data_IF_839969966611
#
_entry.id   IF_839969966611
#
_cell.length_a   1.000
_cell.length_b   1.000
_cell.length_c   1.000
_cell.angle_alpha   90.00
_cell.angle_beta   90.00
_cell.angle_gamma   90.00
#
_symmetry.space_group_name_H-M   'P 1'
#
loop_
_entity.id
_entity.type
_entity.pdbx_description
1 polymer ?
#
# COMPACT_ATOMS: atom_id res chain seq x y z
N UNK A 1 8.47 -19.53 14.22
CA UNK A 1 9.84 -19.76 13.05
C UNK A 1 10.85 -20.40 13.49
N UNK A 2 11.34 -21.75 12.39
CA UNK A 2 12.71 -22.35 12.71
C UNK A 2 14.13 -21.34 12.10
N UNK A 3 14.76 -21.56 13.04
CA UNK A 3 15.98 -20.69 12.79
C UNK A 3 16.75 -21.45 11.17
N UNK A 4 15.77 -22.52 10.64
CA UNK A 4 16.03 -22.62 9.35
C UNK A 4 15.00 -21.73 8.09
N UNK A 5 13.93 -21.28 8.50
CA UNK A 5 13.52 -20.16 7.59
C UNK A 5 14.34 -18.72 7.62
N UNK A 6 14.89 -18.59 8.70
CA UNK A 6 15.80 -17.37 9.14
C UNK A 6 17.22 -17.37 8.33
N UNK A 7 17.35 -18.69 8.35
CA UNK A 7 18.88 -19.05 7.23
C UNK A 7 18.65 -18.25 5.81
N UNK A 8 17.32 -19.79 5.02
CA UNK A 8 17.25 -19.53 3.87
C UNK A 8 16.61 -18.05 3.77
N UNK A 9 15.95 -16.85 4.41
CA UNK A 9 15.85 -15.66 4.31
C UNK A 9 17.14 -14.78 3.72
N UNK A 10 18.31 -15.49 4.63
CA UNK A 10 19.49 -14.75 4.41
C UNK A 10 20.06 -14.98 3.04
N UNK A 11 20.10 -16.29 2.87
CA UNK A 11 20.32 -17.01 1.49
C UNK A 11 19.90 -15.94 0.39
N UNK A 12 18.35 -15.83 0.78
CA UNK A 12 17.81 -15.56 -0.19
C UNK A 12 18.01 -13.62 -0.93
N UNK A 13 18.54 -13.15 0.27
CA UNK A 13 18.58 -11.74 0.74
C UNK A 13 20.15 -11.47 -0.09
N UNK A 14 20.89 -12.28 0.42
CA UNK A 14 21.99 -12.70 -0.15
C UNK A 14 22.36 -12.52 -1.81
N UNK A 15 21.56 -13.70 -2.10
CA UNK A 15 21.31 -13.02 -3.66
C UNK A 15 20.73 -12.13 -4.66
N UNK A 16 20.60 -11.11 -4.01
CA UNK A 16 20.02 -9.62 -4.45
C UNK A 16 21.36 -8.65 -3.74
N UNK A 17 22.41 -9.43 -3.18
CA UNK A 17 23.08 -8.29 -2.47
C UNK A 17 22.56 -7.34 -1.54
N UNK A 18 21.44 -7.79 -0.50
CA UNK A 18 21.14 -7.22 0.98
C UNK A 18 20.64 -8.18 1.96
N UNK A 19 21.00 -7.35 2.83
CA UNK A 19 21.05 -8.00 4.61
C UNK A 19 19.91 -8.40 5.20
N UNK A 20 19.49 -9.13 5.72
CA UNK A 20 18.25 -9.00 6.42
C UNK A 20 18.38 -8.07 8.06
N UNK A 21 17.26 -7.58 8.48
CA UNK A 21 17.39 -7.29 9.99
C UNK A 21 17.40 -7.84 11.14
N UNK A 22 18.14 -8.00 12.07
CA UNK A 22 18.46 -8.80 13.17
C UNK A 22 17.16 -8.26 13.92
N UNK A 23 16.00 -9.63 14.05
CA UNK A 23 14.72 -8.89 14.64
C UNK A 23 15.23 -8.21 15.97
N UNK A 24 15.90 -8.02 16.59
CA UNK A 24 16.03 -6.95 17.80
C UNK A 24 16.07 -5.47 17.94
N UNK A 25 16.36 -5.28 16.17
CA UNK A 25 16.63 -3.97 15.86
C UNK A 25 15.79 -3.96 14.78
N UNK A 26 14.41 -4.74 14.53
CA UNK A 26 12.96 -4.16 14.08
C UNK A 26 12.70 -2.77 14.94
N UNK A 27 12.79 -1.45 14.60
CA UNK A 27 12.19 -0.80 14.32
C UNK A 27 10.42 -0.83 14.56
N UNK A 28 9.70 -1.74 13.87
CA UNK A 28 8.44 -1.43 13.67
C UNK A 28 7.59 -3.26 14.12
N UNK A 29 8.32 -3.62 15.24
CA UNK A 29 7.79 -4.82 15.94
C UNK A 29 6.42 -5.18 15.78
N UNK A 30 5.62 -4.20 15.67
CA UNK A 30 4.38 -4.56 15.98
C UNK A 30 3.54 -4.78 14.62
N UNK A 31 4.10 -3.84 13.26
CA UNK A 31 3.67 -4.29 12.31
C UNK A 31 4.17 -5.48 11.67
N UNK A 32 5.63 -5.88 11.81
CA UNK A 32 6.33 -7.31 11.70
C UNK A 32 5.49 -8.71 12.36
N UNK A 33 4.99 -8.84 13.92
CA UNK A 33 4.06 -9.25 14.20
C UNK A 33 2.70 -9.49 13.21
N UNK A 34 2.09 -8.25 13.03
CA UNK A 34 0.89 -8.48 12.12
C UNK A 34 1.12 -9.18 11.06
N UNK A 35 1.71 -9.27 9.94
CA UNK A 35 1.83 -9.36 8.66
C UNK A 35 2.43 -10.84 9.01
N UNK A 36 3.35 -11.46 9.55
CA UNK A 36 3.34 -12.77 10.42
C UNK A 36 1.92 -13.70 10.65
N UNK A 37 1.07 -12.79 11.43
CA UNK A 37 -0.23 -13.43 11.86
C UNK A 37 -0.85 -13.68 10.88
N UNK A 38 -0.93 -12.78 10.02
CA UNK A 38 -1.97 -12.56 8.95
C UNK A 38 -0.96 -13.82 7.89
N UNK A 39 0.54 -13.83 7.57
CA UNK A 39 0.77 -15.56 6.43
C UNK A 39 -0.07 -16.50 7.30
N UNK A 40 0.36 -16.44 8.78
CA UNK A 40 -0.29 -17.70 9.39
C UNK A 40 -1.80 -18.12 8.97
N UNK A 41 -2.47 -16.68 9.10
CA UNK A 41 -3.70 -16.98 8.64
C UNK A 41 -3.84 -17.64 7.08
N UNK A 42 -3.15 -16.72 5.89
CA UNK A 42 -3.34 -17.26 4.31
C UNK A 42 -3.03 -18.90 4.59
N UNK A 43 -1.84 -19.36 5.26
CA UNK A 43 -1.47 -20.70 5.33
C UNK A 43 -2.60 -21.78 5.66
N UNK A 44 -3.46 -21.21 6.72
CA UNK A 44 -4.47 -21.92 7.31
C UNK A 44 -5.55 -21.95 6.43
N UNK A 45 -5.45 -20.79 5.69
CA UNK A 45 -7.07 -21.31 4.76
C UNK A 45 -6.64 -21.98 3.94
N UNK A 46 -5.07 -21.99 3.30
CA UNK A 46 -4.94 -22.98 2.20
C UNK A 46 -5.20 -24.29 1.98
N UNK A 47 -6.01 -24.53 1.09
CA UNK A 47 -6.86 -25.62 0.76
C UNK A 47 -8.49 -25.25 1.11
N UNK A 48 -8.82 -24.29 1.47
CA UNK A 48 -10.44 -24.08 1.33
C UNK A 48 -10.74 -23.52 0.12
N UNK A 49 -12.19 -23.54 -0.29
CA UNK A 49 -12.86 -23.34 -1.20
C UNK A 49 -11.95 -22.07 -1.70
N UNK A 50 -11.69 -20.86 -0.80
CA UNK A 50 -11.22 -19.74 -1.64
C UNK A 50 -9.62 -19.53 -1.83
N UNK A 51 -8.84 -20.60 -1.19
CA UNK A 51 -7.44 -20.70 -1.80
C UNK A 51 -6.79 -22.13 -2.20
N UNK A 52 -6.18 -22.07 -3.14
CA UNK A 52 -5.38 -23.92 -3.35
C UNK A 52 -4.43 -23.76 -2.57
N UNK A 53 -4.12 -25.05 -2.68
CA UNK A 53 -3.12 -25.32 -1.77
C UNK A 53 -1.59 -24.72 -2.26
N UNK A 54 -0.88 -24.06 -0.98
CA UNK A 54 0.58 -23.66 -1.24
C UNK A 54 1.21 -24.99 -0.96
N UNK A 55 1.79 -25.53 -2.06
CA UNK A 55 2.58 -26.25 -1.88
C UNK A 55 4.30 -25.83 -1.05
N UNK A 56 4.40 -24.88 -1.29
CA UNK A 56 5.08 -23.91 -0.45
C UNK A 56 5.22 -23.42 0.26
N UNK A 57 6.32 -22.50 0.96
CA UNK A 57 6.66 -22.00 2.67
C UNK A 57 6.08 -20.46 1.78
N UNK A 58 5.11 -19.42 2.51
CA UNK A 58 5.03 -18.25 2.60
C UNK A 58 5.90 -17.26 4.07
N UNK A 59 6.83 -16.76 3.37
CA UNK A 59 7.60 -16.07 4.34
C UNK A 59 7.65 -15.09 4.42
N UNK A 60 7.36 -13.37 5.25
CA UNK A 60 8.08 -12.46 5.58
C UNK A 60 8.54 -11.98 6.57
N UNK A 61 9.82 -11.25 6.12
CA UNK A 61 10.98 -10.78 6.70
C UNK A 61 11.34 -9.25 6.35
N UNK A 62 12.04 -8.79 7.24
CA UNK A 62 12.24 -7.23 6.76
C UNK A 62 13.92 -7.49 6.16
N UNK A 63 14.20 -6.68 5.34
CA UNK A 63 15.92 -6.19 5.14
C UNK A 63 16.37 -4.86 5.16
N UNK A 64 17.59 -5.13 5.81
CA UNK A 64 18.23 -3.76 5.66
C UNK A 64 18.52 -3.03 4.37
N UNK A 65 17.39 -2.20 4.12
CA UNK A 65 17.69 -0.95 2.89
C UNK A 65 16.92 0.02 3.10
N UNK A 66 18.12 0.94 2.86
CA UNK A 66 18.02 2.62 3.30
C UNK A 66 16.59 3.34 1.74
N UNK A 67 16.36 2.23 1.34
CA UNK A 67 15.60 2.81 -0.12
C UNK A 67 14.28 2.47 0.10
N UNK A 68 12.83 3.12 -0.41
CA UNK A 68 11.67 2.90 -0.19
C UNK A 68 11.40 1.73 -1.74
N UNK A 69 11.43 0.55 -0.34
CA UNK A 69 11.39 -0.69 -1.79
C UNK A 69 10.72 -1.74 -0.70
N UNK A 70 9.67 -2.33 -1.29
CA UNK A 70 9.10 -4.20 -1.32
C UNK A 70 9.09 -4.73 -2.23
N UNK A 71 9.03 -5.75 -1.95
CA UNK A 71 8.74 -6.76 -3.01
C UNK A 71 8.32 -8.03 -2.67
N UNK A 72 7.61 -8.93 -3.55
CA UNK A 72 7.44 -10.38 -3.53
C UNK A 72 8.15 -11.25 -4.92
N UNK A 73 8.44 -12.31 -4.10
CA UNK A 73 9.70 -13.65 -4.85
C UNK A 73 9.34 -14.44 -3.81
N UNK A 74 10.33 -15.34 -5.26
CA UNK A 74 10.11 -16.83 -5.08
C UNK A 74 11.89 -17.08 -4.93
N UNK A 75 12.44 -18.08 -4.28
CA UNK A 75 13.49 -18.50 -4.10
C UNK A 75 13.52 -19.82 -3.39
N UNK A 76 14.55 -20.79 -3.76
CA UNK A 76 13.92 -22.18 -3.38
C UNK A 76 13.09 -23.08 -2.92
N UNK A 77 11.83 -22.84 -4.28
CA UNK A 77 11.04 -23.22 -4.39
C UNK A 77 10.00 -22.33 -3.29
N UNK A 78 10.39 -21.73 -2.29
CA UNK A 78 9.71 -20.71 -1.28
C UNK A 78 9.21 -19.24 -1.43
N UNK A 79 8.32 -18.91 -1.08
CA UNK A 79 7.37 -17.24 -1.36
C UNK A 79 8.23 -16.48 -0.59
N UNK A 80 8.58 -15.39 -0.92
CA UNK A 80 8.83 -14.52 0.40
C UNK A 80 8.60 -13.19 -0.35
N UNK A 81 8.10 -11.93 0.95
CA UNK A 81 7.25 -10.82 0.93
C UNK A 81 8.78 -10.10 1.83
N UNK A 82 9.43 -8.93 1.29
CA UNK A 82 9.79 -7.90 1.93
C UNK A 82 9.72 -6.67 1.91
N UNK A 83 9.71 -5.93 3.39
CA UNK A 83 9.48 -4.17 3.20
C UNK A 83 10.51 -4.43 3.69
N UNK A 84 11.54 -3.06 3.17
CA UNK A 84 12.62 -2.48 3.71
C UNK A 84 12.35 -1.90 5.09
N UNK A 85 13.26 -1.76 6.31
CA UNK A 85 13.52 -0.70 7.12
C UNK A 85 13.13 0.79 6.53
N UNK A 86 14.33 1.16 5.22
CA UNK A 86 13.58 2.21 4.57
C UNK A 86 12.45 2.78 4.55
N UNK A 87 11.32 2.14 4.03
CA UNK A 87 10.36 1.96 3.86
C UNK A 87 9.35 2.71 5.15
N UNK A 88 9.34 1.57 6.20
CA UNK A 88 8.25 1.97 7.38
C UNK A 88 9.58 2.84 7.55
N UNK A 89 10.54 3.77 7.96
CA UNK A 89 11.00 5.38 8.69
C UNK A 89 10.22 6.51 7.71
N UNK A 90 10.58 6.12 6.23
CA UNK A 90 10.24 6.39 5.31
C UNK A 90 8.70 6.96 6.12
N UNK A 91 8.00 6.02 6.06
CA UNK A 91 6.33 6.23 5.97
C UNK A 91 6.09 6.83 7.44
N UNK A 92 7.21 6.38 8.28
CA UNK A 92 6.33 7.17 9.87
C UNK A 92 6.95 8.34 9.97
N UNK A 93 7.79 8.76 9.20
CA UNK A 93 8.38 10.33 8.65
C UNK A 93 7.05 11.05 8.13
N UNK A 94 6.78 10.60 7.23
CA UNK A 94 5.71 11.50 6.32
C UNK A 94 4.27 11.78 7.41
N UNK A 95 3.81 10.66 7.79
CA UNK A 95 2.81 10.86 8.67
C UNK A 95 3.01 11.74 9.83
N UNK A 96 3.88 11.08 10.77
CA UNK A 96 4.23 12.62 11.79
C UNK A 96 4.20 13.71 11.37
N UNK A 97 4.93 13.90 10.59
CA UNK A 97 5.59 16.03 9.85
C UNK A 97 3.99 15.98 9.21
N UNK A 98 3.24 15.16 8.53
CA UNK A 98 2.09 15.16 8.37
C UNK A 98 0.58 15.96 9.21
N UNK A 99 1.04 15.32 10.41
CA UNK A 99 -0.14 15.45 11.69
C UNK A 99 0.72 16.56 12.75
N UNK A 100 1.93 16.90 12.59
CA UNK A 100 2.59 17.93 13.14
C UNK A 100 2.62 19.33 12.67
N UNK A 101 1.55 19.14 11.58
CA UNK A 101 0.84 20.34 10.67
C UNK A 101 -0.38 20.52 11.71
N UNK A 102 -0.91 21.97 12.19
CA UNK A 102 -2.52 21.71 12.33
C UNK A 102 -3.56 21.73 11.39
N UNK A 103 -3.55 21.93 10.49
CA UNK A 103 -4.25 22.22 8.92
C UNK A 103 -4.47 20.80 8.55
N UNK A 104 -3.69 19.75 8.80
CA UNK A 104 -4.18 18.51 7.79
C UNK A 104 -5.02 17.69 9.30
N UNK A 105 -6.03 16.99 8.93
CA UNK A 105 -7.17 16.27 9.70
C UNK A 105 -7.07 16.76 11.07
N UNK A 106 -7.65 18.17 11.09
CA UNK A 106 -7.74 19.28 12.42
C UNK A 106 -8.86 18.35 13.39
N UNK A 107 -9.66 17.74 13.10
CA UNK A 107 -10.49 16.60 13.96
C UNK A 107 -10.05 15.53 14.60
N UNK A 108 -8.57 15.28 15.09
CA UNK A 108 -8.24 14.34 15.36
C UNK A 108 -7.09 15.13 16.51
N UNK A 109 -7.00 14.86 17.65
CA UNK A 109 -6.32 15.54 18.79
C UNK A 109 -6.52 17.22 18.70
N UNK A 110 -5.37 18.01 19.62
CA UNK A 110 -5.57 19.38 19.70
C UNK A 110 -4.78 19.68 18.82
N UNK A 111 -5.17 20.57 17.90
CA UNK A 111 -4.00 21.35 17.14
C UNK A 111 -3.35 22.15 17.19
N UNK A 112 -4.20 23.11 18.79
CA UNK A 112 -3.26 23.64 18.86
C UNK A 112 -1.65 23.86 19.39
N UNK A 113 -1.49 22.77 20.24
CA UNK A 113 -0.38 22.04 20.31
C UNK A 113 1.09 21.62 19.44
N UNK A 114 0.29 22.31 18.04
CA UNK A 114 1.39 21.69 16.92
C UNK A 114 1.91 22.97 16.45
N UNK A 115 3.01 22.87 15.42
CA UNK A 115 3.56 23.88 14.69
C UNK A 115 3.19 24.01 13.23
N UNK A 116 3.16 25.23 13.01
CA UNK A 116 2.29 25.73 11.82
C UNK A 116 3.43 26.02 10.39
N UNK A 117 4.51 25.67 11.37
CA UNK A 117 5.98 25.62 10.02
C UNK A 117 6.75 24.67 10.11
N UNK A 118 6.00 23.92 9.33
CA UNK A 118 6.68 22.38 8.53
C UNK A 118 7.28 23.10 7.78
N UNK A 119 8.77 22.67 7.67
CA UNK A 119 9.60 23.07 6.81
C UNK A 119 9.17 21.92 5.37
N UNK A 120 8.59 22.52 3.93
CA UNK A 120 8.41 21.78 2.79
C UNK A 120 9.86 20.71 2.96
N UNK A 121 9.52 19.45 2.52
CA UNK A 121 10.54 18.58 2.37
C UNK A 121 10.95 18.87 1.06
N UNK A 122 12.54 19.46 0.30
CA UNK A 122 12.44 19.84 -1.24
C UNK A 122 12.55 18.56 -2.35
N UNK A 123 11.49 17.92 -2.08
CA UNK A 123 11.60 16.64 -2.75
C UNK A 123 10.79 15.58 -1.97
N UNK A 124 10.72 14.64 -2.11
CA UNK A 124 10.77 13.55 -1.05
C UNK A 124 12.08 12.29 -1.34
N UNK A 125 12.69 12.13 -0.19
CA UNK A 125 14.30 11.23 -0.34
C UNK A 125 13.25 9.89 0.08
N UNK A 126 13.25 8.88 -1.33
CA UNK A 126 12.85 7.38 -1.19
C UNK A 126 14.60 6.63 -0.63
N UNK A 127 15.04 7.28 0.23
CA UNK A 127 16.03 6.78 0.49
C UNK A 127 15.88 7.62 2.55
N UNK A 128 15.76 6.93 3.50
CA UNK A 128 15.53 7.00 4.80
C UNK A 128 16.87 7.26 5.37
N UNK A 129 18.01 7.10 5.22
CA UNK A 129 19.63 7.94 5.55
C UNK A 129 19.53 9.86 5.14
N UNK A 130 19.37 9.80 3.36
CA UNK A 130 19.25 10.76 3.31
C UNK A 130 17.85 11.61 3.66
N UNK A 131 16.80 11.20 4.17
CA UNK A 131 15.55 11.77 4.70
C UNK A 131 15.94 12.10 6.03
N UNK A 132 16.99 11.24 6.94
CA UNK A 132 17.48 11.46 8.26
C UNK A 132 18.30 12.86 7.94
N UNK A 133 19.32 12.60 7.52
CA UNK A 133 20.42 14.09 6.94
C UNK A 133 19.84 15.15 6.74
N UNK A 134 18.73 15.08 5.94
CA UNK A 134 17.97 16.53 5.71
C UNK A 134 16.91 16.91 6.49
N UNK A 135 16.46 15.96 7.40
CA UNK A 135 15.79 16.83 8.75
C UNK A 135 16.43 17.49 9.61
N UNK A 136 17.81 16.42 9.74
CA UNK A 136 18.57 17.21 10.47
C UNK A 136 18.97 18.44 10.29
N UNK A 137 19.72 18.76 9.03
CA UNK A 137 19.85 20.25 8.69
C UNK A 137 18.76 20.98 8.68
N UNK A 138 17.76 20.79 8.85
CA UNK A 138 16.28 21.26 9.05
C UNK A 138 15.61 21.53 10.54
N UNK A 139 16.50 21.20 11.56
CA UNK A 139 15.97 21.06 12.63
C UNK A 139 15.21 19.56 13.10
N UNK A 140 15.58 18.41 12.64
CA UNK A 140 15.13 17.36 13.36
C UNK A 140 13.94 16.47 12.83
N UNK A 141 13.58 15.60 13.27
CA UNK A 141 12.65 14.61 12.79
C UNK A 141 11.30 15.52 13.74
N UNK A 142 10.22 15.14 12.68
CA UNK A 142 9.00 16.42 12.97
C UNK A 142 8.00 15.40 13.75
N UNK A 143 7.57 15.06 15.04
CA UNK A 143 6.65 14.60 15.86
C UNK A 143 5.41 15.10 16.25
N UNK A 144 4.04 14.88 16.19
CA UNK A 144 2.83 15.35 16.96
C UNK A 144 3.34 15.46 18.35
N UNK A 145 3.04 16.67 18.63
CA UNK A 145 3.40 17.20 19.99
C UNK A 145 2.03 16.81 20.64
N UNK A 146 0.53 16.85 19.92
CA UNK A 146 -0.11 16.37 20.52
C UNK A 146 -0.39 14.47 20.62
N UNK A 147 -0.76 14.20 21.67
CA UNK A 147 -0.47 12.41 21.83
C UNK A 147 -1.84 11.81 20.83
N UNK A 148 -3.11 12.24 20.59
CA UNK A 148 -3.96 11.99 20.02
C UNK A 148 -3.56 12.02 18.49
N UNK A 149 -2.89 13.13 18.03
CA UNK A 149 -2.38 13.35 17.05
C UNK A 149 -1.32 12.26 16.77
N UNK A 150 -0.71 12.13 17.38
CA UNK A 150 0.60 11.23 17.50
C UNK A 150 0.21 9.53 17.15
N UNK A 151 -0.47 8.63 17.97
CA UNK A 151 -1.17 8.30 17.84
C UNK A 151 -2.01 7.63 16.63
N UNK A 152 -2.43 8.86 15.94
CA UNK A 152 -3.34 8.92 14.58
C UNK A 152 -2.21 8.92 13.57
N UNK A 153 -1.05 9.29 13.35
CA UNK A 153 0.15 9.18 12.69
C UNK A 153 0.41 7.82 12.36
N UNK A 154 0.62 7.24 13.43
CA UNK A 154 0.89 5.76 13.26
C UNK A 154 -0.37 5.06 12.84
N UNK A 155 -1.38 5.37 13.16
CA UNK A 155 -2.45 4.47 12.67
C UNK A 155 -2.22 4.38 11.39
N UNK A 156 -2.02 5.97 10.77
CA UNK A 156 -1.84 6.21 8.94
C UNK A 156 -0.72 5.38 8.54
N UNK A 157 0.31 5.36 8.97
CA UNK A 157 2.00 4.77 8.60
C UNK A 157 1.24 3.07 8.48
N UNK A 158 0.27 2.67 9.37
CA UNK A 158 0.25 1.31 9.83
C UNK A 158 -0.76 0.77 8.51
N UNK A 159 -1.58 1.81 8.41
CA UNK A 159 -2.90 1.37 7.35
C UNK A 159 -1.94 1.36 5.60
N UNK A 160 -1.01 2.69 5.44
CA UNK A 160 -0.27 2.43 4.57
C UNK A 160 0.69 1.17 4.28
N UNK A 161 1.25 0.55 5.26
CA UNK A 161 2.22 -0.67 5.31
C UNK A 161 1.53 -1.99 5.15
N UNK A 162 0.14 -1.81 5.93
CA UNK A 162 -1.03 -2.81 6.07
C UNK A 162 -0.92 -3.21 4.36
N UNK A 163 -0.85 -2.40 3.57
CA UNK A 163 -1.72 -1.99 2.01
C UNK A 163 -0.58 -2.55 1.07
N UNK A 164 0.80 -2.23 1.53
CA UNK A 164 2.09 -2.16 0.80
C UNK A 164 2.46 -4.09 1.10
N UNK A 165 1.86 -4.30 2.22
CA UNK A 165 1.89 -5.86 2.57
C UNK A 165 1.11 -6.67 1.79
N UNK A 166 -0.30 -6.04 1.71
CA UNK A 166 -1.25 -6.71 0.78
C UNK A 166 -0.82 -6.77 -0.88
N UNK A 167 -0.27 -5.78 -0.98
CA UNK A 167 0.06 -5.61 -2.65
C UNK A 167 1.18 -6.75 -2.69
N UNK A 168 1.77 -6.30 -2.19
CA UNK A 168 3.02 -7.97 -2.25
C UNK A 168 2.67 -9.42 -1.99
N UNK A 169 1.64 -9.25 -1.11
CA UNK A 169 0.83 -10.76 -0.75
C UNK A 169 -0.14 -11.10 -2.11
N UNK A 170 -0.97 -10.50 -3.03
CA UNK A 170 -1.23 -10.43 -4.26
C UNK A 170 -0.75 -10.73 -5.17
N UNK A 171 0.65 -10.39 -5.81
CA UNK A 171 1.38 -10.83 -6.64
C UNK A 171 1.84 -11.99 -6.22
N UNK A 172 2.03 -12.87 -5.15
CA UNK A 172 1.67 -14.56 -4.88
C UNK A 172 0.72 -15.04 -5.19
N UNK A 173 -0.36 -14.55 -4.65
CA UNK A 173 -1.49 -15.21 -4.55
C UNK A 173 -2.73 -14.80 -5.86
N UNK A 174 -2.10 -13.96 -6.69
CA UNK A 174 -2.71 -13.64 -7.80
C UNK A 174 -1.69 -14.50 -9.02
N UNK A 175 -0.66 -15.25 -8.68
CA UNK A 175 0.12 -16.13 -9.50
C UNK A 175 1.32 -14.65 -10.54
N UNK A 176 1.35 -13.76 -10.09
CA UNK A 176 2.31 -12.91 -10.39
C UNK A 176 3.73 -13.28 -10.65
N UNK A 177 4.08 -13.81 -9.64
CA UNK A 177 5.60 -14.16 -9.11
C UNK A 177 5.54 -15.49 -10.07
N UNK A 178 5.14 -16.80 -10.09
CA UNK A 178 4.98 -17.57 -10.63
C UNK A 178 4.90 -17.42 -12.26
N UNK A 179 4.13 -16.59 -12.43
CA UNK A 179 3.78 -16.26 -13.96
C UNK A 179 5.23 -15.74 -14.66
N UNK A 180 6.14 -14.45 -13.84
CA UNK A 180 7.31 -13.85 -14.38
C UNK A 180 8.28 -14.62 -14.63
N UNK A 181 8.04 -16.13 -13.22
CA UNK A 181 9.73 -16.83 -13.82
C UNK A 181 8.85 -17.61 -14.83
N UNK A 182 7.66 -17.94 -14.97
CA UNK A 182 7.74 -18.83 -16.23
C UNK A 182 7.89 -18.72 -17.60
N UNK A 183 7.87 -17.42 -18.07
CA UNK A 183 7.85 -16.42 -19.22
C UNK A 183 8.64 -15.53 -19.70
N UNK A 184 9.47 -15.16 -18.17
CA UNK A 184 10.85 -14.33 -18.34
C UNK A 184 11.70 -14.62 -17.44
N UNK A 185 11.76 -15.80 -16.48
CA UNK A 185 12.92 -16.23 -15.84
C UNK A 185 13.33 -14.86 -14.74
N UNK A 186 12.48 -14.28 -14.52
CA UNK A 186 12.10 -13.06 -13.52
C UNK A 186 11.46 -13.72 -12.32
N UNK A 187 12.37 -13.93 -11.12
CA UNK A 187 12.01 -13.88 -9.98
C UNK A 187 11.71 -13.03 -8.93
N UNK A 188 11.69 -11.87 -8.95
CA UNK A 188 11.22 -10.95 -8.07
C UNK A 188 10.56 -9.71 -9.42
N UNK A 189 9.32 -9.21 -8.79
CA UNK A 189 8.37 -8.26 -8.90
C UNK A 189 8.73 -7.23 -7.98
N UNK A 190 9.38 -5.64 -8.49
CA UNK A 190 9.90 -4.69 -7.55
C UNK A 190 9.44 -3.65 -8.52
N UNK A 191 8.68 -2.63 -7.47
CA UNK A 191 8.28 -1.13 -7.37
C UNK A 191 9.15 -0.39 -8.25
N UNK A 192 10.52 -0.53 -8.21
CA UNK A 192 11.50 0.35 -8.91
C UNK A 192 12.51 -0.57 -9.89
N UNK A 193 12.09 -0.21 -11.29
CA UNK A 193 12.98 -0.73 -12.48
C UNK A 193 12.24 -0.93 -13.42
N UNK A 194 13.07 -0.16 -14.89
CA UNK A 194 12.81 -0.26 -16.05
C UNK A 194 13.92 -1.07 -17.07
N UNK A 195 13.96 -2.20 -17.27
CA UNK A 195 15.53 -1.69 -18.09
C UNK A 195 15.16 -3.52 -18.99
N UNK A 196 15.10 -3.07 -20.69
CA UNK A 196 14.94 -4.37 -21.48
C UNK A 196 13.49 -4.79 -22.26
N UNK A 197 12.70 -4.28 -21.09
CA UNK A 197 11.44 -4.97 -21.22
C UNK A 197 10.57 -4.90 -23.07
N UNK A 198 10.05 -5.67 -23.41
CA UNK A 198 9.23 -5.20 -24.73
C UNK A 198 7.97 -5.01 -24.57
N UNK A 199 7.49 -4.18 -25.54
CA UNK A 199 5.50 -3.66 -25.13
C UNK A 199 4.87 -3.90 -24.38
N UNK A 200 4.59 -4.95 -24.52
CA UNK A 200 3.61 -6.00 -24.00
C UNK A 200 3.96 -6.89 -22.83
N UNK A 201 5.09 -7.00 -22.86
CA UNK A 201 5.25 -7.54 -21.07
C UNK A 201 5.53 -6.40 -19.90
N UNK A 202 5.40 -5.00 -20.39
CA UNK A 202 5.46 -3.71 -19.77
C UNK A 202 3.98 -3.13 -19.73
N UNK A 203 3.37 -4.00 -20.68
CA UNK A 203 1.57 -3.72 -20.40
C UNK A 203 0.76 -4.67 -19.75
N UNK A 204 1.50 -5.80 -19.93
CA UNK A 204 1.30 -7.04 -18.91
C UNK A 204 1.79 -6.49 -17.27
N UNK A 205 2.96 -6.67 -17.08
CA UNK A 205 3.34 -5.72 -16.00
C UNK A 205 2.27 -4.71 -15.23
N UNK A 206 2.50 -3.45 -16.19
CA UNK A 206 1.31 -2.80 -15.59
C UNK A 206 -0.45 -2.77 -14.99
N UNK A 207 -0.89 -4.33 -15.88
CA UNK A 207 -2.31 -4.81 -15.51
C UNK A 207 -1.86 -5.98 -14.52
N UNK A 208 -0.41 -6.31 -14.40
CA UNK A 208 -0.50 -7.40 -12.87
C UNK A 208 -0.29 -5.98 -11.76
N UNK A 209 0.27 -5.00 -11.91
CA UNK A 209 0.52 -3.96 -10.29
C UNK A 209 -0.73 -3.56 -10.19
N UNK A 210 -1.97 -3.28 -11.44
CA UNK A 210 -3.38 -2.33 -10.62
C UNK A 210 -4.15 -4.09 -10.58
N UNK A 211 -3.91 -5.07 -10.84
CA UNK A 211 -4.71 -6.29 -10.40
C UNK A 211 -4.42 -6.45 -9.25
N UNK A 212 -2.89 -6.13 -8.35
CA UNK A 212 -2.41 -6.28 -7.30
C UNK A 212 -3.13 -5.11 -6.24
N UNK A 213 -3.12 -4.08 -6.75
CA UNK A 213 -3.32 -2.92 -6.06
C UNK A 213 -4.37 -2.46 -5.95
N UNK A 214 -5.75 -3.41 -6.65
CA UNK A 214 -7.15 -3.99 -6.47
C UNK A 214 -7.41 -4.97 -5.30
N UNK A 215 -6.64 -6.11 -5.03
CA UNK A 215 -6.98 -6.66 -4.66
C UNK A 215 -6.33 -6.16 -2.95
N UNK A 216 -5.48 -5.73 -3.09
CA UNK A 216 -4.73 -5.23 -1.59
C UNK A 216 -5.92 -4.19 -1.05
N UNK A 217 -6.40 -3.37 -2.13
CA UNK A 217 -6.97 -2.35 -1.32
C UNK A 217 -8.42 -3.29 -1.11
N UNK A 218 -8.99 -3.72 -1.43
CA UNK A 218 -10.26 -4.85 -1.30
C UNK A 218 -10.15 -5.59 0.13
N UNK A 219 -8.97 -6.04 0.27
CA UNK A 219 -8.55 -6.73 1.48
C UNK A 219 -8.67 -6.04 2.41
N UNK A 220 -7.83 -4.80 2.37
CA UNK A 220 -7.43 -3.56 3.53
C UNK A 220 -8.90 -3.37 3.67
N UNK A 221 -9.50 -2.77 3.31
CA UNK A 221 -11.22 -1.90 2.95
C UNK A 221 -12.55 -3.35 4.04
N UNK A 222 -12.10 -4.49 3.30
CA UNK A 222 -12.48 -5.32 3.97
C UNK A 222 -12.32 -5.69 5.87
N UNK A 223 -11.19 -5.73 5.94
CA UNK A 223 -11.29 -5.83 7.25
C UNK A 223 -11.25 -4.52 7.94
N UNK A 224 -10.97 -3.82 7.79
CA UNK A 224 -11.40 -2.03 8.49
C UNK A 224 -12.81 -2.11 8.68
N UNK A 225 -13.72 -2.38 7.50
CA UNK A 225 -15.49 -2.23 7.64
C UNK A 225 -15.69 -3.52 8.78
N UNK A 226 -15.42 -4.71 8.49
CA UNK A 226 -15.29 -5.77 9.30
C UNK A 226 -15.03 -5.30 11.55
N UNK A 227 -14.25 -4.56 10.93
CA UNK A 227 -13.32 -3.88 12.65
C UNK A 227 -14.39 -2.76 12.91
N UNK A 228 -14.51 -1.76 12.06
CA UNK A 228 -15.75 -0.93 12.71
C UNK A 228 -17.51 -1.23 13.14
N UNK A 229 -17.40 -2.30 12.55
CA UNK A 229 -19.16 -3.15 12.95
C UNK A 229 -18.79 -3.99 13.90
N UNK A 230 -17.70 -4.56 14.43
CA UNK A 230 -17.39 -5.30 15.05
C UNK A 230 -18.08 -5.00 16.85
N UNK A 231 -18.40 -5.95 16.98
CA UNK A 231 -19.79 -5.80 18.51
C UNK A 231 -18.67 -5.43 20.01
N UNK A 232 -17.78 -5.37 19.77
CA UNK A 232 -16.69 -5.17 20.53
C UNK A 232 -15.97 -4.20 20.70
N UNK A 233 -16.48 -3.42 19.72
CA UNK A 233 -15.64 -1.77 19.37
C UNK A 233 -16.18 -0.92 20.38
N UNK A 234 -17.35 -0.88 21.05
CA UNK A 234 -17.32 0.18 22.31
C UNK A 234 -17.04 -0.51 23.85
N UNK A 235 -16.48 -1.58 23.79
CA UNK A 235 -15.67 -1.86 24.47
C UNK A 235 -13.78 -1.81 24.22
N UNK A 236 -13.56 -1.48 23.49
CA UNK A 236 -12.14 -1.27 23.25
C UNK A 236 -11.44 -0.11 23.56
N UNK A 237 -10.39 0.50 23.57
CA UNK A 237 -9.54 1.97 23.85
C UNK A 237 -10.38 3.28 23.17
N UNK A 238 -10.75 4.18 23.84
CA UNK A 238 -11.03 5.43 23.33
C UNK A 238 -10.96 5.70 21.73
N UNK A 239 -9.12 5.48 21.81
CA UNK A 239 -8.99 5.54 20.46
C UNK A 239 -9.41 4.65 19.19
N UNK A 240 -9.38 3.45 19.36
CA UNK A 240 -10.37 2.84 18.80
C UNK A 240 -11.54 3.23 18.52
N UNK A 241 -12.80 3.27 19.42
CA UNK A 241 -13.63 3.78 19.18
C UNK A 241 -13.67 5.01 18.36
N UNK A 242 -12.70 6.01 18.31
CA UNK A 242 -12.76 7.11 17.21
C UNK A 242 -12.11 6.59 16.50
N UNK A 243 -10.74 6.06 15.98
CA UNK A 243 -10.64 5.29 14.32
C UNK A 243 -11.77 4.26 13.82
N UNK A 244 -12.31 3.67 14.57
CA UNK A 244 -12.87 2.92 13.96
C UNK A 244 -14.50 2.82 14.14
N UNK A 245 -14.93 3.71 14.91
CA UNK A 245 -16.67 3.96 15.02
C UNK A 245 -17.29 5.10 13.54
N UNK A 246 -16.36 5.11 12.82
CA UNK A 246 -17.43 5.66 11.27
C UNK A 246 -16.44 4.93 10.23
N UNK A 247 -17.13 3.89 10.01
CA UNK A 247 -16.87 3.39 8.81
C UNK A 247 -16.44 4.27 7.67
N UNK A 248 -17.32 4.99 7.36
CA UNK A 248 -17.04 5.99 5.84
C UNK A 248 -15.81 7.02 6.07
N UNK A 249 -15.60 7.41 7.31
CA UNK A 249 -14.00 8.28 7.89
C UNK A 249 -12.66 7.70 7.62
N UNK A 250 -13.15 5.94 8.16
CA UNK A 250 -12.30 5.53 8.26
C UNK A 250 -11.65 4.89 7.05
N UNK A 251 -12.73 4.62 5.66
CA UNK A 251 -12.27 3.90 4.37
C UNK A 251 -11.69 5.66 4.03
N UNK A 252 -12.46 6.88 4.30
CA UNK A 252 -11.72 8.11 3.42
C UNK A 252 -10.28 8.05 4.26
N UNK A 253 -9.87 7.51 5.42
CA UNK A 253 -8.49 8.19 6.29
C UNK A 253 -7.39 7.10 5.46
N UNK A 254 -7.93 5.30 5.03
CA UNK A 254 -7.60 4.71 4.24
C UNK A 254 -7.05 5.09 3.13
N UNK A 255 -7.88 5.64 2.33
CA UNK A 255 -7.95 6.30 0.98
C UNK A 255 -6.28 7.56 1.05
N UNK A 256 -6.90 8.56 2.02
CA UNK A 256 -5.78 9.44 2.35
C UNK A 256 -4.25 9.26 2.53
N UNK A 257 -4.11 7.79 3.19
CA UNK A 257 -2.96 7.18 3.51
C UNK A 257 -2.15 7.19 2.20
N UNK A 258 -3.10 6.10 1.25
CA UNK A 258 -2.42 5.36 0.06
C UNK A 258 -2.15 7.39 -0.70
N UNK A 259 -3.30 7.92 -0.68
CA UNK A 259 -2.79 9.49 -1.79
C UNK A 259 -1.72 10.04 -1.34
N UNK A 260 -1.17 9.81 0.08
CA UNK A 260 0.18 10.32 0.22
C UNK A 260 1.20 9.11 0.14
N UNK A 261 0.93 8.18 -0.03
CA UNK A 261 1.83 7.29 -0.35
C UNK A 261 2.48 7.26 -1.53
N UNK A 262 1.26 7.38 -2.32
CA UNK A 262 2.10 7.24 -3.92
C UNK A 262 2.06 8.22 -4.27
N UNK A 263 2.04 9.51 -4.21
CA UNK A 263 2.76 10.84 -4.16
C UNK A 263 4.22 10.80 -4.01
N UNK A 264 4.44 9.52 -2.62
CA UNK A 264 5.94 9.80 -2.88
C UNK A 264 7.09 9.32 -3.80
N UNK A 265 6.10 8.66 -5.17
CA UNK A 265 6.84 8.43 -6.05
C UNK A 265 6.43 9.18 -7.61
N UNK A 266 6.11 10.69 -6.72
CA UNK A 266 5.95 11.74 -7.71
C UNK A 266 4.47 11.64 -8.42
N UNK A 267 3.36 13.11 -8.95
CA UNK A 267 2.42 13.33 -9.40
C UNK A 267 2.90 13.53 -11.55
N UNK A 268 3.72 12.15 -11.55
CA UNK A 268 4.32 11.93 -12.97
C UNK A 268 3.46 12.68 -13.92
N UNK A 269 2.89 12.16 -15.64
CA UNK A 269 2.30 13.41 -16.15
C UNK A 269 0.86 12.60 -16.60
N UNK A 270 0.27 12.71 -15.77
CA UNK A 270 -1.80 12.00 -15.66
C UNK A 270 -1.60 12.22 -16.91
N UNK A 271 -1.86 12.73 -18.08
CA UNK A 271 -2.53 13.46 -18.87
C UNK A 271 -1.68 12.59 -20.27
N UNK A 272 -0.62 12.56 -19.88
CA UNK A 272 0.48 12.32 -21.33
C UNK A 272 0.55 10.66 -21.28
N UNK A 273 0.44 9.91 -19.88
CA UNK A 273 0.82 8.28 -19.56
C UNK A 273 0.91 7.32 -20.99
N UNK A 274 1.15 6.80 -21.38
CA UNK A 274 1.13 5.86 -22.55
C UNK A 274 1.30 4.00 -22.14
N UNK A 275 0.18 3.28 -21.85
CA UNK A 275 -0.15 2.04 -21.92
C UNK A 275 1.20 1.27 -21.96
N UNK A 276 2.04 0.60 -21.29
CA UNK A 276 3.28 -0.08 -21.97
C UNK A 276 4.81 0.80 -22.08
N UNK A 277 4.36 1.79 -21.74
CA UNK A 277 6.20 2.17 -21.46
C UNK A 277 6.46 2.51 -20.30
N UNK A 278 5.95 2.09 -19.40
CA UNK A 278 6.61 1.94 -17.59
C UNK A 278 6.20 0.30 -17.41
N UNK A 279 6.42 -0.31 -16.51
CA UNK A 279 6.25 -1.06 -15.36
C UNK A 279 5.29 -0.94 -14.57
N UNK A 280 5.08 0.16 -14.10
CA UNK A 280 3.37 0.54 -12.71
C UNK A 280 3.13 1.56 -13.81
N UNK A 281 1.65 1.82 -13.42
CA UNK A 281 0.95 2.97 -13.74
C UNK A 281 1.39 3.98 -12.85
N UNK A 282 1.14 4.87 -13.12
CA UNK A 282 1.76 6.41 -12.70
C UNK A 282 1.23 6.64 -11.16
N UNK A 283 1.52 7.49 -10.10
CA UNK A 283 0.67 7.20 -8.28
C UNK A 283 -0.29 7.98 -9.04
N UNK A 284 -1.02 9.03 -9.96
CA UNK A 284 -2.13 9.59 -9.51
C UNK A 284 -3.51 8.43 -10.61
N UNK A 285 -2.89 7.77 -11.26
CA UNK A 285 -3.56 6.43 -12.54
C UNK A 285 -3.80 5.25 -11.00
N UNK A 286 -3.17 5.00 -10.32
CA UNK A 286 -3.38 3.91 -9.05
C UNK A 286 -4.16 4.44 -7.94
N UNK A 287 -3.84 5.75 -7.70
CA UNK A 287 -5.14 5.96 -6.72
C UNK A 287 -6.41 6.34 -7.72
N UNK A 288 -6.69 7.00 -8.39
CA UNK A 288 -7.75 6.81 -9.42
C UNK A 288 -8.35 5.20 -9.61
N UNK A 289 -7.56 4.65 -9.94
CA UNK A 289 -8.05 2.39 -9.70
C UNK A 289 -8.52 2.47 -9.23
N UNK A 290 -8.15 2.79 -7.85
CA UNK A 290 -8.80 2.15 -6.27
C UNK A 290 -9.87 2.46 -6.03
N UNK A 291 -10.40 3.79 -6.33
CA UNK A 291 -11.59 4.13 -6.13
C UNK A 291 -12.95 3.56 -7.41
N UNK A 292 -12.13 2.67 -8.19
CA UNK A 292 -12.95 1.94 -8.80
C UNK A 292 -13.40 0.54 -8.20
N UNK A 293 -12.50 0.01 -7.25
CA UNK A 293 -12.81 -0.81 -6.59
C UNK A 293 -14.09 -0.24 -5.04
N UNK A 294 -14.05 -0.09 -4.93
CA UNK A 294 -14.73 0.53 -3.79
C UNK A 294 -16.28 0.30 -4.05
N UNK A 295 -17.10 0.22 -5.47
CA UNK A 295 -18.25 -0.22 -5.63
C UNK A 295 -18.76 -1.61 -5.81
N UNK A 296 -17.17 -2.65 -6.43
CA UNK A 296 -17.63 -3.60 -5.45
C UNK A 296 -17.46 -4.60 -4.82
N UNK A 297 -16.46 -3.86 -3.97
CA UNK A 297 -16.05 -4.27 -2.70
C UNK A 297 -17.14 -3.97 -1.55
N UNK A 298 -18.04 -2.62 -1.56
CA UNK A 298 -19.54 -2.50 -0.85
C UNK A 298 -20.60 -3.15 -1.53
N UNK A 299 -20.53 -3.77 -2.36
CA UNK A 299 -21.42 -4.65 -2.97
C UNK A 299 -21.62 -5.63 -1.93
N UNK A 300 -20.01 -6.44 -2.00
CA UNK A 300 -19.49 -7.59 -1.50
C UNK A 300 -19.52 -7.74 -0.05
N UNK A 301 -19.57 -6.39 0.43
CA UNK A 301 -19.31 -6.37 1.92
C UNK A 301 -21.33 -6.07 2.56
N UNK A 302 -21.75 -5.34 2.00
CA UNK A 302 -23.34 -4.88 2.18
C UNK A 302 -24.29 -6.56 1.91
N UNK A 303 -23.63 -7.36 0.65
CA UNK A 303 -24.41 -8.82 0.37
C UNK A 303 -23.88 -9.54 1.64
N UNK A 304 -22.65 -9.76 1.89
CA UNK A 304 -21.95 -10.69 2.54
C UNK A 304 -22.23 -10.45 4.82
N UNK A 305 -22.16 -9.09 4.88
CA UNK A 305 -21.96 -8.55 6.16
C UNK A 305 -23.03 -7.67 6.99
N UNK A 306 -24.22 -7.30 5.91
CA UNK A 306 -25.23 -6.63 6.06
C UNK A 306 -25.17 -5.09 6.50
N UNK A 307 -23.63 -4.95 6.12
CA UNK A 307 -23.05 -4.01 6.27
C UNK A 307 -23.50 -1.92 6.03
N UNK A 308 -24.49 -2.56 5.47
CA UNK A 308 -25.70 -1.20 4.73
C UNK A 308 -24.76 -0.29 4.21
N UNK A 309 -23.54 -0.34 3.62
CA UNK A 309 -23.28 1.15 3.23
C UNK A 309 -23.27 1.73 1.87
N UNK A 310 -23.13 3.20 2.27
CA UNK A 310 -23.89 3.80 1.22
C UNK A 310 -22.66 4.65 0.56
N UNK A 311 -22.85 4.70 -1.39
CA UNK A 311 -21.68 4.73 -1.55
C UNK A 311 -21.49 6.40 -1.72
N UNK A 312 -22.66 7.38 -1.98
CA UNK A 312 -22.78 8.78 -1.83
C UNK A 312 -21.89 9.43 -0.39
N UNK A 313 -21.96 8.45 0.91
CA UNK A 313 -21.63 9.06 1.63
C UNK A 313 -19.65 8.66 1.33
N UNK A 314 -19.42 7.22 1.13
CA UNK A 314 -18.22 7.31 1.10
C UNK A 314 -17.52 8.12 -0.14
N UNK A 315 -17.93 8.08 -0.99
CA UNK A 315 -17.74 9.11 -2.39
C UNK A 315 -17.54 10.48 -1.38
N UNK A 316 -18.53 11.07 -0.65
CA UNK A 316 -18.12 12.65 0.05
C UNK A 316 -16.75 12.35 0.93
N UNK A 317 -16.61 11.22 1.79
CA UNK A 317 -15.45 10.83 2.61
C UNK A 317 -13.73 10.87 1.69
N UNK A 318 -14.08 10.48 0.28
CA UNK A 318 -13.31 10.02 -0.57
C UNK A 318 -12.70 11.46 -1.23
N UNK A 319 -14.01 12.94 -1.42
CA UNK A 319 -13.54 13.67 -1.96
C UNK A 319 -13.12 14.86 -0.91
N UNK A 320 -12.84 14.42 0.66
CA UNK A 320 -12.41 15.24 1.58
C UNK A 320 -10.95 14.91 1.55
N UNK A 321 -11.08 13.30 1.53
CA UNK A 321 -9.56 12.80 1.81
C UNK A 321 -8.87 13.39 0.32
N UNK A 322 -9.10 13.12 -0.99
CA UNK A 322 -8.51 14.18 -2.04
C UNK A 322 -8.31 14.98 -1.82
N UNK A 323 -8.52 16.20 -1.38
CA UNK A 323 -9.10 17.67 -1.30
C UNK A 323 -7.73 17.68 -0.13
N UNK A 324 -7.82 17.13 1.26
CA UNK A 324 -6.85 17.36 2.18
C UNK A 324 -5.61 16.39 1.60
N UNK A 325 -5.66 14.99 0.81
CA UNK A 325 -4.29 15.04 0.70
C UNK A 325 -3.37 15.91 -0.41
N UNK A 326 -4.36 16.51 -1.39
CA UNK A 326 -3.62 18.00 -2.32
C UNK A 326 -3.11 18.67 -1.52
N UNK A 327 -3.71 19.09 -0.17
CA UNK A 327 -2.86 19.95 0.79
C UNK A 327 -1.77 19.78 1.34
N UNK A 328 -1.58 18.15 1.73
CA UNK A 328 -0.36 17.38 2.27
C UNK A 328 0.64 17.45 1.69
N UNK A 329 0.14 17.58 0.16
CA UNK A 329 1.60 16.89 -0.80
C UNK A 329 2.36 18.68 -0.80
N UNK A 330 1.16 19.69 -1.48
CA UNK A 330 1.71 21.29 -1.10
C UNK A 330 2.54 21.48 0.21
N UNK A 331 2.40 20.63 1.16
CA UNK A 331 2.85 21.12 2.30
C UNK A 331 4.06 20.19 2.22
N UNK A 332 4.20 18.95 1.87
CA UNK A 332 5.32 18.40 1.91
C UNK A 332 6.21 19.05 0.75
N UNK A 333 5.83 19.26 -0.22
CA UNK A 333 6.58 19.21 -1.52
C UNK A 333 7.15 20.59 -1.79
N UNK A 334 6.53 21.48 -1.26
CA UNK A 334 6.19 23.13 -2.06
C UNK A 334 5.65 23.10 -3.31
N UNK A 335 5.17 21.83 -3.90
CA UNK A 335 4.88 21.93 -4.94
C UNK A 335 2.89 21.93 -5.11
N UNK A 336 2.51 22.74 -6.47
CA UNK A 336 1.15 22.33 -6.35
C UNK A 336 0.20 20.98 -6.74
N UNK A 337 -0.66 20.17 -6.56
CA UNK A 337 -0.20 19.03 -7.12
C UNK A 337 -1.40 19.39 -8.39
N UNK A 338 -0.49 18.75 -9.68
CA UNK A 338 -1.24 18.48 -10.63
C UNK A 338 -2.77 18.00 -10.76
N UNK A 339 -3.41 18.90 -11.63
CA UNK A 339 -4.93 18.71 -11.59
C UNK A 339 -5.47 16.96 -11.77
N UNK A 340 -4.91 16.10 -11.51
CA UNK A 340 -5.25 14.84 -11.86
C UNK A 340 -5.81 14.32 -10.65
N UNK A 341 -6.57 15.50 -9.44
CA UNK A 341 -7.42 14.47 -8.16
C UNK A 341 -8.73 15.84 -8.23
N UNK A 342 -9.30 16.63 -9.16
CA UNK A 342 -10.30 17.70 -9.10
C UNK A 342 -11.30 17.43 -10.76
N UNK A 343 -12.49 16.82 -10.17
CA UNK A 343 -13.22 16.63 -11.82
C UNK A 343 -13.50 15.42 -11.87
N UNK A 344 -14.65 15.03 -12.78
CA UNK A 344 -15.14 14.47 -13.66
C UNK A 344 -14.28 13.80 -14.89
N UNK A 345 -12.94 14.51 -15.20
CA UNK A 345 -12.53 13.87 -16.23
C UNK A 345 -11.06 13.03 -16.13
N UNK A 346 -11.11 12.72 -14.92
CA UNK A 346 -10.16 11.55 -14.48
C UNK A 346 -10.40 10.28 -14.79
N UNK A 347 -11.87 10.04 -14.59
CA UNK A 347 -12.62 8.46 -15.08
C UNK A 347 -12.43 8.03 -16.27
N UNK A 348 -11.99 8.32 -17.25
CA UNK A 348 -12.01 8.39 -18.96
C UNK A 348 -10.46 8.24 -18.98
N UNK A 349 -9.63 7.86 -18.36
CA UNK A 349 -8.37 7.82 -19.15
C UNK A 349 -8.37 6.83 -19.96
N UNK A 350 -7.06 7.05 -20.85
CA UNK A 350 -7.38 5.99 -22.11
C UNK A 350 -6.26 4.66 -21.28
N UNK A 351 -5.56 5.08 -20.07
CA UNK A 351 -4.40 4.26 -19.77
C UNK A 351 -5.70 2.77 -18.99
N UNK A 352 -6.69 3.43 -18.45
CA UNK A 352 -7.50 2.33 -17.42
C UNK A 352 -8.49 1.86 -18.23
N UNK A 353 -8.79 1.94 -19.57
CA UNK A 353 -9.26 1.20 -20.53
C UNK A 353 -8.18 0.12 -21.22
N UNK A 354 -6.89 0.48 -21.65
CA UNK A 354 -5.91 -0.45 -21.89
C UNK A 354 -5.84 -1.39 -21.11
N UNK A 355 -5.59 -1.15 -19.80
CA UNK A 355 -5.37 -1.58 -18.83
C UNK A 355 -6.22 -3.12 -18.31
N UNK A 356 -7.40 -2.73 -18.13
CA UNK A 356 -9.10 -3.79 -18.04
C UNK A 356 -9.16 -4.38 -19.01
N UNK A 357 -8.72 -3.76 -20.42
CA UNK A 357 -8.56 -4.51 -22.11
C UNK A 357 -7.91 -5.78 -21.36
N UNK A 358 -6.83 -5.17 -21.67
CA UNK A 358 -5.44 -6.56 -21.07
C UNK A 358 -5.79 -7.59 -20.20
N UNK A 359 -6.37 -6.81 -19.05
CA UNK A 359 -6.87 -8.08 -18.06
C UNK A 359 -7.32 -9.11 -18.65
N UNK A 360 -8.92 -8.63 -18.93
CA UNK A 360 -9.87 -9.01 -19.63
C UNK A 360 -10.10 -9.96 -20.33
N UNK A 361 -8.96 -9.55 -22.01
CA UNK A 361 -8.69 -10.11 -23.17
C UNK A 361 -7.75 -11.15 -22.97
N UNK A 362 -6.66 -11.04 -21.99
CA UNK A 362 -5.28 -11.81 -22.21
C UNK A 362 -4.87 -12.22 -21.47
N UNK A 363 -4.37 -10.94 -19.73
CA UNK A 363 -3.52 -11.51 -18.78
C UNK A 363 -4.54 -12.20 -17.68
N UNK A 364 -6.01 -12.44 -17.69
CA UNK A 364 -6.70 -13.17 -16.43
C UNK A 364 -6.69 -14.81 -16.96
N UNK A 365 -6.57 -14.99 -18.01
CA UNK A 365 -6.33 -16.83 -18.61
C UNK A 365 -4.76 -16.98 -18.50
N UNK A 366 -3.79 -16.02 -18.84
CA UNK A 366 -2.67 -16.18 -18.59
C UNK A 366 -2.30 -16.33 -17.56
N UNK A 367 -3.13 -16.08 -16.19
CA UNK A 367 -2.48 -15.65 -15.02
C UNK A 367 -3.37 -16.70 -13.86
N UNK A 368 -4.42 -17.36 -14.24
CA UNK A 368 -5.42 -18.42 -13.67
C UNK A 368 -4.32 -19.57 -13.78
N UNK A 369 -3.66 -20.09 -14.14
CA UNK A 369 -3.03 -21.44 -13.88
C UNK A 369 -1.89 -21.54 -12.92
N UNK A 370 -1.57 -20.05 -12.69
CA UNK A 370 -0.47 -19.79 -11.46
C UNK A 370 -1.37 -19.11 -10.73
N UNK A 371 -2.27 -18.79 -10.68
CA UNK A 371 -3.32 -17.94 -9.38
C UNK A 371 -3.35 -19.24 -8.40
N UNK A 372 -2.95 -18.69 -6.93
CA UNK A 372 -3.81 -19.49 -5.60
C UNK A 372 -5.10 -19.37 -5.44
N UNK A 373 -5.92 -18.45 -5.54
CA UNK A 373 -6.72 -18.13 -5.76
C UNK A 373 -8.01 -17.72 -7.01
N UNK A 374 -9.26 -17.90 -6.96
CA UNK A 374 -10.08 -16.84 -7.94
C UNK A 374 -9.86 -16.12 -8.55
N UNK A 375 -9.36 -15.88 -9.49
CA UNK A 375 -9.55 -14.12 -9.76
C UNK A 375 -10.67 -13.76 -10.64
N UNK A 376 -10.79 -12.57 -10.21
CA UNK A 376 -12.13 -11.79 -10.54
C UNK A 376 -11.96 -11.00 -11.76
N UNK A 377 -12.90 -10.88 -12.21
CA UNK A 377 -13.25 -9.86 -13.63
C UNK A 377 -13.59 -8.70 -12.75
#
# INVERSE_FOLDING_TARGET
MSDNDTNLFNEAMASFDLQSVDRQYLVFRGHYIHARDKIKKVLRHSGSPLLKPFSSKLIYEQALNPDFDAFAFKYSGNYFINISDGTHHILHELYNRLLSNPTILPQFGDISKEVTAVNPIKGYFLNALVMVEESERRGGLYWPRDEMRRRYAIFLSNLALDWIFEHELAHITNGHVDYEIANYGVCRIQENGTVGLQSQHLLDRQTMEMDADGAAFGNCCGVLIRASIHPQLKNMSEFSQIVFGDVYRLLGDFYFALLNLFRLFGDGDFRNMIAGTSTHPEAPHRALMLLKTFEPMMEHMNRKYHANLSMDRLLTSCIEALRMGGISYRLITDKDPKEAFIGSHGYDNPIHEALIKNWQDHLFYKLKPFSYKDLYY
#
